data_IF_895134617119
#
_entry.id   IF_895134617119
#
_cell.length_a   1.000
_cell.length_b   1.000
_cell.length_c   1.000
_cell.angle_alpha   90.00
_cell.angle_beta   90.00
_cell.angle_gamma   90.00
#
_symmetry.space_group_name_H-M   'P 1'
#
loop_
_entity.id
_entity.type
_entity.pdbx_description
1 polymer ?
#
# COMPACT_ATOMS: atom_id res chain seq x y z
N UNK A 1 -16.08 0.36 -12.65
CA UNK A 1 -15.26 -0.51 -12.44
C UNK A 1 -14.02 0.57 -12.65
N UNK A 2 -13.39 0.65 -11.49
CA UNK A 2 -11.93 1.49 -11.60
C UNK A 2 -11.21 0.48 -11.80
N UNK A 3 -10.28 0.55 -12.92
CA UNK A 3 -9.16 -0.74 -13.32
C UNK A 3 -7.82 -0.22 -12.60
N UNK A 4 -8.01 0.45 -11.89
CA UNK A 4 -6.57 0.15 -11.00
C UNK A 4 -6.29 0.51 -9.68
N UNK A 5 -6.33 0.05 -8.60
CA UNK A 5 -6.62 0.67 -7.28
C UNK A 5 -5.85 0.78 -6.69
N UNK A 6 -4.09 0.73 -6.88
CA UNK A 6 -2.87 0.63 -6.31
C UNK A 6 -2.38 0.92 -7.06
N UNK A 7 -1.28 2.25 -7.60
CA UNK A 7 0.06 1.77 -7.96
C UNK A 7 1.44 1.37 -7.07
N UNK A 8 2.25 0.63 -7.40
CA UNK A 8 3.35 0.09 -6.62
C UNK A 8 4.71 0.10 -7.44
N UNK A 9 5.63 0.46 -6.86
CA UNK A 9 7.25 0.57 -7.29
C UNK A 9 8.38 0.35 -6.40
N UNK A 10 9.70 0.12 -6.84
CA UNK A 10 10.40 0.43 -6.17
C UNK A 10 11.58 1.72 -6.32
N UNK A 11 12.09 1.99 -5.51
CA UNK A 11 13.02 3.06 -5.26
C UNK A 11 13.94 1.98 -4.76
N UNK A 12 15.20 1.67 -5.56
CA UNK A 12 16.43 1.06 -4.64
C UNK A 12 15.37 -0.32 -4.35
N UNK A 13 16.22 -0.64 -3.07
CA UNK A 13 15.93 -2.07 -2.69
C UNK A 13 14.26 -1.92 -2.11
N UNK A 14 13.76 -0.90 -1.85
CA UNK A 14 12.32 -0.45 -1.27
C UNK A 14 11.07 -0.38 -2.28
N UNK A 15 10.15 -1.01 -1.37
CA UNK A 15 8.79 -1.16 -2.12
C UNK A 15 7.96 0.45 -1.92
N UNK A 16 7.51 0.68 -2.83
CA UNK A 16 6.62 2.20 -2.29
C UNK A 16 5.14 1.38 -2.56
N UNK A 17 3.92 2.32 -2.10
CA UNK A 17 2.65 2.25 -3.02
C UNK A 17 1.95 3.64 -2.62
N UNK A 18 0.72 3.88 -3.65
CA UNK A 18 0.35 4.90 -3.59
C UNK A 18 -1.36 4.33 -4.65
N UNK A 19 -1.92 4.79 -3.48
CA UNK A 19 -3.30 4.77 -3.67
C UNK A 19 -4.04 5.42 -4.79
N UNK A 20 -4.49 4.94 -6.07
CA UNK A 20 -5.34 5.23 -7.05
C UNK A 20 -6.46 6.06 -7.02
N UNK A 21 -7.11 6.83 -5.71
CA UNK A 21 -8.10 7.13 -5.90
C UNK A 21 -8.95 5.91 -5.24
N UNK A 22 -8.90 5.02 -4.71
CA UNK A 22 -9.84 3.69 -4.82
C UNK A 22 -10.92 4.46 -3.97
N UNK A 23 -11.77 3.59 -3.82
CA UNK A 23 -13.46 3.60 -3.08
C UNK A 23 -12.92 3.33 -1.76
N UNK A 24 -12.57 2.24 -1.34
CA UNK A 24 -11.75 1.52 -0.58
C UNK A 24 -10.98 2.35 1.03
N UNK A 25 -9.95 2.82 -0.25
CA UNK A 25 -8.81 3.04 0.37
C UNK A 25 -7.61 2.14 0.24
N UNK A 26 -6.83 2.41 0.73
CA UNK A 26 -5.37 1.34 0.95
C UNK A 26 -4.54 1.57 2.46
N UNK A 27 -4.26 0.79 3.32
CA UNK A 27 -4.28 0.64 4.31
C UNK A 27 -2.65 -0.10 4.77
N UNK A 28 -1.24 0.62 5.13
CA UNK A 28 -0.50 -0.50 5.23
C UNK A 28 -0.41 -0.75 6.81
N UNK A 29 -0.07 -1.89 7.08
CA UNK A 29 0.22 -2.28 8.62
C UNK A 29 1.85 -2.83 8.74
N UNK A 30 2.77 -2.31 9.05
CA UNK A 30 4.01 -2.58 9.44
C UNK A 30 3.90 -3.69 10.63
N UNK A 31 5.43 -4.56 10.34
CA UNK A 31 5.98 -5.20 11.49
C UNK A 31 5.90 -4.88 12.87
N UNK A 32 6.19 -3.61 12.93
CA UNK A 32 5.41 -3.14 14.59
C UNK A 32 4.30 -3.20 14.76
N UNK A 33 3.53 -3.41 13.97
CA UNK A 33 1.81 -3.01 14.45
C UNK A 33 1.53 -1.84 14.18
N UNK A 34 2.23 -0.79 13.67
CA UNK A 34 1.93 0.55 13.14
C UNK A 34 0.96 0.06 12.13
N UNK A 35 -0.16 1.08 11.98
CA UNK A 35 -1.19 1.11 10.83
C UNK A 35 -0.86 2.42 10.48
N UNK A 36 -1.35 2.70 8.71
CA UNK A 36 -0.54 3.87 8.11
C UNK A 36 -1.83 3.93 7.29
N UNK A 37 -2.49 4.50 7.55
CA UNK A 37 -3.76 4.92 5.94
C UNK A 37 -3.29 5.58 4.87
N UNK A 38 -2.86 5.33 3.53
CA UNK A 38 -2.70 6.02 2.61
C UNK A 38 -3.37 7.00 1.96
N UNK A 39 -2.67 8.54 1.97
CA UNK A 39 -3.28 9.20 1.12
C UNK A 39 -3.31 8.88 -0.44
N UNK A 40 -4.58 9.36 -1.07
CA UNK A 40 -4.74 8.88 -2.67
C UNK A 40 -3.26 9.81 -3.27
N UNK A 41 -2.86 9.00 -4.48
CA UNK A 41 -1.65 9.89 -4.93
C UNK A 41 -0.65 10.25 -4.28
N UNK A 42 -0.32 10.22 -2.75
CA UNK A 42 0.56 10.10 -2.36
C UNK A 42 1.97 8.94 -2.01
N UNK A 43 2.70 8.62 -2.51
CA UNK A 43 3.95 7.47 -2.03
C UNK A 43 4.22 7.48 -0.50
N UNK A 44 3.63 6.30 -0.10
CA UNK A 44 4.08 5.26 1.03
C UNK A 44 5.13 4.43 1.26
N UNK A 45 6.33 4.31 1.53
CA UNK A 45 7.29 3.42 1.39
C UNK A 45 6.78 1.97 2.19
N UNK A 46 6.38 0.99 1.48
CA UNK A 46 6.59 0.16 2.57
C UNK A 46 7.93 -1.47 2.64
N UNK A 47 8.00 -1.44 4.03
CA UNK A 47 9.21 -2.45 4.32
C UNK A 47 8.77 -4.09 4.12
N UNK A 48 9.83 -4.78 4.21
CA UNK A 48 9.22 -6.59 3.99
C UNK A 48 9.16 -6.42 4.67
N UNK A 49 8.07 -7.62 4.82
CA UNK A 49 7.16 -8.21 6.22
C UNK A 49 6.04 -7.22 6.50
N UNK A 50 5.89 -6.15 5.48
CA UNK A 50 4.88 -5.51 6.35
C UNK A 50 3.92 -6.30 5.55
N UNK A 51 2.11 -5.62 5.57
CA UNK A 51 0.96 -6.03 4.80
C UNK A 51 0.30 -4.98 4.64
N UNK A 52 0.01 -4.80 3.24
CA UNK A 52 -0.68 -4.05 2.18
C UNK A 52 -2.23 -4.25 2.28
N UNK A 53 -3.38 -3.85 2.97
CA UNK A 53 -4.48 -4.09 2.48
C UNK A 53 -5.29 -2.75 1.33
N UNK A 54 -5.62 -3.66 0.44
CA UNK A 54 -7.12 -2.92 -0.15
C UNK A 54 -7.81 -3.37 -0.64
N UNK A 55 -8.92 -2.84 0.13
CA UNK A 55 -10.05 -2.93 -0.17
C UNK A 55 -10.66 -3.89 0.73
N UNK A 56 -10.77 -5.48 0.33
CA UNK A 56 -11.10 -6.62 0.57
C UNK A 56 -10.13 -7.64 0.54
N UNK A 57 -8.91 -7.31 -0.52
CA UNK A 57 -7.72 -8.00 -0.72
C UNK A 57 -6.39 -7.08 0.15
N UNK A 58 -5.81 -8.51 0.17
CA UNK A 58 -4.46 -8.01 0.54
C UNK A 58 -2.75 -8.61 0.17
N UNK A 59 -2.07 -8.14 0.54
CA UNK A 59 -0.64 -8.86 0.18
C UNK A 59 0.23 -8.62 1.13
N UNK A 60 1.69 -9.45 0.99
CA UNK A 60 2.59 -9.05 2.26
C UNK A 60 3.99 -8.79 1.45
N UNK A 61 4.54 -7.83 1.72
CA UNK A 61 5.76 -7.32 1.27
C UNK A 61 6.82 -8.74 1.62
N UNK A 62 7.89 -9.42 0.15
CA UNK A 62 8.79 -10.23 0.71
C UNK A 62 9.92 -9.42 0.32
#
# INVERSE_FOLDING_TARGET
MSKTHLELGRDGGDLWVSDRFSGNGTVVRHIDGSIRRCEPGRRYRVERGARVDIGEQFFLVQ
#
